data_IF_295158120012
#
_entry.id   IF_295158120012
#
_cell.length_a   1.000
_cell.length_b   1.000
_cell.length_c   1.000
_cell.angle_alpha   90.00
_cell.angle_beta   90.00
_cell.angle_gamma   90.00
#
_symmetry.space_group_name_H-M   'P 1'
#
loop_
_entity.id
_entity.type
_entity.pdbx_description
1 polymer ?
#
# COMPACT_ATOMS: atom_id res chain seq x y z
N UNK A 1 -14.13 11.32 -18.60
CA UNK A 1 -14.58 10.57 -16.92
C UNK A 1 -15.59 11.01 -16.53
N UNK A 2 -16.77 10.47 -16.12
CA UNK A 2 -17.65 11.38 -15.10
C UNK A 2 -17.27 11.13 -13.71
N UNK A 3 -16.87 12.39 -13.33
CA UNK A 3 -16.28 12.63 -12.09
C UNK A 3 -17.21 11.66 -10.59
N UNK A 4 -18.40 11.21 -10.63
CA UNK A 4 -18.78 10.14 -9.59
C UNK A 4 -18.40 9.07 -9.64
N UNK A 5 -17.87 8.75 -10.41
CA UNK A 5 -16.95 7.60 -10.81
C UNK A 5 -15.55 7.42 -10.50
N UNK A 6 -14.95 8.54 -10.70
CA UNK A 6 -13.51 8.83 -9.93
C UNK A 6 -13.49 8.62 -8.74
N UNK A 7 -14.74 10.13 -8.06
CA UNK A 7 -14.74 9.82 -6.61
C UNK A 7 -15.21 8.65 -5.98
N UNK A 8 -15.32 7.66 -6.31
CA UNK A 8 -15.80 6.01 -5.97
C UNK A 8 -14.24 5.49 -6.37
N UNK A 9 -14.04 5.55 -7.40
CA UNK A 9 -12.77 4.70 -7.33
C UNK A 9 -11.53 5.59 -6.62
N UNK A 10 -11.23 6.97 -6.35
CA UNK A 10 -10.65 7.40 -4.94
C UNK A 10 -10.83 6.95 -3.74
N UNK A 11 -11.80 6.75 -3.06
CA UNK A 11 -12.24 5.89 -1.85
C UNK A 11 -11.68 4.57 -1.90
N UNK A 12 -12.17 3.86 -2.96
CA UNK A 12 -11.21 2.56 -3.23
C UNK A 12 -9.85 2.74 -2.86
N UNK A 13 -9.22 3.48 -3.86
CA UNK A 13 -7.91 3.56 -3.83
C UNK A 13 -7.40 4.09 -2.36
N UNK A 14 -8.10 4.95 -1.49
CA UNK A 14 -7.63 5.14 -0.59
C UNK A 14 -7.62 3.87 0.51
N UNK A 15 -8.55 3.36 0.20
CA UNK A 15 -8.88 1.69 1.14
C UNK A 15 -7.71 0.99 0.92
N UNK A 16 -6.78 0.67 -0.44
CA UNK A 16 -6.05 0.01 -0.76
C UNK A 16 -5.01 -0.08 -0.10
N UNK A 17 -4.83 1.57 -0.08
CA UNK A 17 -3.26 1.91 0.59
C UNK A 17 -3.74 2.17 1.68
N UNK A 18 -4.48 2.43 2.65
CA UNK A 18 -4.58 2.33 3.89
C UNK A 18 -3.91 0.52 4.43
N UNK A 19 -5.05 -0.71 3.23
CA UNK A 19 -4.55 -1.81 3.74
C UNK A 19 -2.88 -1.88 3.85
N UNK A 20 -2.38 -1.46 2.60
CA UNK A 20 -0.89 -1.97 2.30
C UNK A 20 -0.14 -1.64 3.42
N UNK A 21 -0.89 -0.55 3.90
CA UNK A 21 0.50 0.20 5.29
C UNK A 21 0.35 -0.55 6.25
N UNK A 22 -0.91 -1.19 6.53
CA UNK A 22 -1.24 -2.43 7.68
C UNK A 22 -0.32 -3.06 7.38
N UNK A 23 -0.20 -4.13 6.71
CA UNK A 23 0.60 -4.89 6.19
C UNK A 23 1.63 -4.92 6.39
N UNK A 24 1.84 -4.13 5.55
CA UNK A 24 3.55 -3.26 6.03
C UNK A 24 3.87 -3.18 7.10
N UNK A 25 3.29 -2.47 8.39
CA UNK A 25 3.73 -2.38 9.54
C UNK A 25 3.60 -3.51 10.49
N UNK A 26 2.46 -4.72 10.33
CA UNK A 26 2.29 -5.70 10.58
C UNK A 26 3.52 -6.61 10.22
N UNK A 27 4.19 -6.49 8.88
CA UNK A 27 5.42 -7.54 8.65
C UNK A 27 6.35 -7.12 9.47
N UNK A 28 6.75 -5.42 9.47
CA UNK A 28 7.91 -4.97 9.63
C UNK A 28 7.84 -5.37 11.42
N UNK A 29 6.50 -5.35 12.38
CA UNK A 29 6.81 -5.76 13.86
C UNK A 29 7.21 -7.48 13.56
N UNK A 30 6.74 -8.11 12.70
CA UNK A 30 7.13 -9.74 12.81
C UNK A 30 8.78 -9.63 12.67
N UNK A 31 9.26 -9.16 11.54
CA UNK A 31 11.14 -9.08 11.17
C UNK A 31 11.00 -8.93 12.65
N UNK A 32 11.06 -7.49 13.84
CA UNK A 32 11.59 -7.26 14.40
C UNK A 32 11.46 -8.59 15.46
N UNK A 33 10.41 -8.75 16.28
CA UNK A 33 9.99 -10.16 17.29
C UNK A 33 11.03 -11.13 16.25
N UNK A 34 10.82 -10.95 15.40
CA UNK A 34 11.88 -12.77 14.47
C UNK A 34 13.20 -12.63 15.14
N UNK A 35 13.48 -11.62 14.59
CA UNK A 35 14.89 -10.99 15.15
C UNK A 35 15.37 -11.14 16.92
N UNK A 36 14.47 -10.49 17.72
CA UNK A 36 14.52 -10.19 19.17
C UNK A 36 14.82 -12.18 19.44
N UNK A 37 14.29 -12.92 19.00
CA UNK A 37 13.67 -14.36 19.09
C UNK A 37 14.70 -15.34 18.76
N UNK A 38 15.70 -14.42 17.83
CA UNK A 38 16.56 -14.95 17.30
C UNK A 38 16.35 -16.08 16.40
N UNK A 39 15.24 -15.70 15.51
CA UNK A 39 14.56 -16.64 14.26
C UNK A 39 14.93 -15.89 13.01
N UNK A 40 14.94 -16.66 12.46
CA UNK A 40 15.64 -16.65 10.21
C UNK A 40 14.28 -16.01 10.09
N UNK A 41 14.47 -14.34 10.09
CA UNK A 41 13.23 -13.87 9.40
C UNK A 41 13.37 -13.47 7.78
N UNK A 42 13.87 -14.21 7.23
CA UNK A 42 14.10 -14.36 5.64
C UNK A 42 13.17 -14.22 4.50
N UNK A 43 11.62 -15.06 5.29
CA UNK A 43 10.77 -15.32 4.41
C UNK A 43 10.04 -13.94 4.47
N UNK A 44 9.55 -13.26 5.82
CA UNK A 44 9.05 -12.07 6.44
C UNK A 44 9.35 -10.74 5.41
N UNK A 45 10.84 -11.04 5.75
CA UNK A 45 11.78 -10.06 4.79
C UNK A 45 11.20 -9.65 3.39
N UNK A 46 11.20 -10.97 2.37
CA UNK A 46 11.02 -10.83 0.93
C UNK A 46 9.29 -10.87 1.09
N UNK A 47 8.48 -11.17 1.80
CA UNK A 47 6.92 -10.72 2.30
C UNK A 47 6.91 -9.17 2.01
N UNK A 48 7.71 -8.56 2.47
CA UNK A 48 7.60 -7.41 2.84
C UNK A 48 7.77 -6.34 1.52
N UNK A 49 8.88 -7.09 0.98
CA UNK A 49 9.62 -6.46 -0.22
C UNK A 49 8.52 -6.59 -1.37
N UNK A 50 7.90 -7.57 -1.54
CA UNK A 50 6.19 -7.53 -2.22
C UNK A 50 5.26 -6.21 -1.88
N UNK A 51 5.45 -6.36 -0.70
CA UNK A 51 4.03 -5.69 0.12
C UNK A 51 4.48 -3.94 -0.39
N UNK A 52 5.43 -3.68 -0.25
CA UNK A 52 6.28 -2.24 -0.57
C UNK A 52 6.02 -2.04 -2.45
N UNK A 53 6.35 -3.40 -3.00
CA UNK A 53 5.90 -2.92 -4.48
C UNK A 53 4.71 -2.51 -4.77
N UNK A 54 3.84 -3.30 -4.09
CA UNK A 54 2.19 -3.63 -4.17
C UNK A 54 1.86 -2.04 -3.93
N UNK A 55 2.58 -1.28 -2.65
CA UNK A 55 1.87 -0.12 -1.69
C UNK A 55 2.45 0.43 -3.14
N UNK A 56 3.64 0.51 -3.09
CA UNK A 56 4.21 1.82 -4.66
C UNK A 56 2.53 1.61 -5.77
N UNK A 57 2.32 0.56 -6.07
CA UNK A 57 1.85 0.97 -7.44
C UNK A 57 0.18 1.35 -6.91
N UNK A 58 -0.31 0.79 -5.65
CA UNK A 58 -1.39 1.55 -5.14
C UNK A 58 -1.43 3.19 -4.74
N UNK A 59 -0.09 3.59 -4.13
CA UNK A 59 -0.13 4.68 -4.70
C UNK A 59 -0.47 5.87 -5.98
N UNK A 60 0.68 5.19 -6.90
CA UNK A 60 0.71 5.44 -8.37
C UNK A 60 -0.90 5.72 -7.91
N UNK A 61 -1.64 4.75 -8.51
CA UNK A 61 -3.30 4.20 -9.17
C UNK A 61 -4.05 5.46 -7.93
N UNK A 62 -3.73 5.76 -7.00
CA UNK A 62 -4.46 6.81 -6.35
C UNK A 62 -4.16 8.57 -6.30
N UNK A 63 -2.55 8.53 -7.18
CA UNK A 63 -2.23 10.07 -7.56
C UNK A 63 -2.91 10.04 -9.14
N UNK A 64 -3.28 9.14 -9.63
CA UNK A 64 -3.82 9.24 -11.24
C UNK A 64 -5.10 9.62 -11.16
N UNK A 65 -5.64 9.04 -10.00
CA UNK A 65 -6.96 9.51 -10.27
C UNK A 65 -7.66 10.80 -9.32
N UNK A 66 -6.15 11.38 -8.27
CA UNK A 66 -6.43 12.71 -8.46
C UNK A 66 -6.47 13.54 -9.13
N UNK A 67 -5.06 13.04 -9.78
CA UNK A 67 -4.82 14.40 -10.76
C UNK A 67 -5.95 14.47 -12.26
N UNK A 68 -6.65 12.97 -12.09
CA UNK A 68 -8.05 13.33 -13.35
C UNK A 68 -8.90 13.93 -12.12
N UNK A 69 -9.50 13.96 -11.32
CA UNK A 69 -10.40 14.65 -10.41
C UNK A 69 -9.97 16.50 -10.26
N UNK A 70 -8.75 16.56 -10.50
CA UNK A 70 -8.64 18.01 -9.97
C UNK A 70 -7.66 18.68 -11.20
N UNK A 71 -7.78 17.68 -12.71
CA UNK A 71 -7.40 18.18 -13.35
C UNK A 71 -6.26 18.94 -13.88
N UNK A 72 -5.19 17.77 -13.19
CA UNK A 72 -3.56 18.43 -13.02
C UNK A 72 -3.58 18.52 -14.74
N UNK A 73 -3.40 19.50 -15.58
CA UNK A 73 -2.99 19.25 -16.48
C UNK A 73 -1.56 20.38 -17.21
#
# INVERSE_FOLDING_TARGET
MERGILLRQLVEAEQSVAESKAFIAQQQRLIVQSERDGQDAAETIRLLGKLLLLHQSREQERARILDELFGAS
#
